data_IF_424669329954
#
_entry.id   IF_424669329954
#
_cell.length_a   1.000
_cell.length_b   1.000
_cell.length_c   1.000
_cell.angle_alpha   90.00
_cell.angle_beta   90.00
_cell.angle_gamma   90.00
#
_symmetry.space_group_name_H-M   'P 1'
#
loop_
_entity.id
_entity.type
_entity.pdbx_description
1 polymer ?
#
# COMPACT_ATOMS: atom_id res chain seq x y z
N UNK A 1 4.69 -22.31 -13.93
CA UNK A 1 5.22 -21.42 -13.96
C UNK A 1 6.52 -20.61 -14.03
N UNK A 2 6.66 -19.54 -14.56
CA UNK A 2 7.71 -18.73 -15.01
C UNK A 2 9.00 -19.61 -14.82
N UNK A 3 9.22 -20.47 -13.83
CA UNK A 3 10.67 -21.60 -13.72
C UNK A 3 10.49 -22.28 -15.10
N UNK A 4 9.48 -23.39 -15.22
CA UNK A 4 9.11 -24.22 -16.00
C UNK A 4 9.17 -23.80 -18.01
N UNK A 5 8.94 -22.42 -17.54
CA UNK A 5 9.33 -21.67 -19.04
C UNK A 5 10.83 -20.80 -19.51
N UNK A 6 11.24 -21.05 -18.26
CA UNK A 6 12.94 -20.76 -18.43
C UNK A 6 13.33 -19.58 -18.38
N UNK A 7 12.06 -18.44 -18.01
CA UNK A 7 12.05 -17.21 -18.27
C UNK A 7 13.07 -16.53 -16.95
N UNK A 8 14.24 -15.83 -17.05
CA UNK A 8 14.97 -15.19 -16.11
C UNK A 8 13.82 -14.29 -15.51
N UNK A 9 13.35 -13.09 -16.27
CA UNK A 9 12.46 -12.58 -15.54
C UNK A 9 11.65 -12.87 -14.21
N UNK A 10 11.10 -12.20 -13.21
CA UNK A 10 9.85 -12.00 -12.89
C UNK A 10 8.54 -12.38 -13.31
N UNK A 11 7.54 -12.52 -13.13
CA UNK A 11 6.45 -12.83 -13.86
C UNK A 11 5.96 -10.79 -13.13
N UNK A 12 4.92 -10.47 -14.37
CA UNK A 12 4.76 -9.02 -13.87
C UNK A 12 3.85 -9.05 -12.67
N UNK A 13 2.88 -9.94 -12.70
CA UNK A 13 2.10 -10.41 -10.98
C UNK A 13 2.35 -11.22 -10.55
N UNK A 14 3.01 -11.30 -9.45
CA UNK A 14 4.18 -12.21 -8.53
C UNK A 14 2.52 -12.68 -7.35
N UNK A 15 3.05 -14.01 -7.32
CA UNK A 15 1.76 -14.16 -5.97
C UNK A 15 1.66 -13.07 -4.57
N UNK A 16 2.53 -12.69 -4.34
CA UNK A 16 3.05 -11.66 -3.33
C UNK A 16 2.30 -11.06 -3.90
N UNK A 17 2.15 -10.10 -4.94
CA UNK A 17 1.23 -8.55 -5.48
C UNK A 17 -0.07 -8.94 -5.59
N UNK A 18 -0.40 -10.28 -6.00
CA UNK A 18 -1.52 -10.76 -6.21
C UNK A 18 -2.05 -10.61 -4.84
N UNK A 19 -1.60 -11.13 -3.65
CA UNK A 19 -1.90 -11.33 -2.12
C UNK A 19 -1.96 -10.03 -1.46
N UNK A 20 -1.07 -9.11 -1.95
CA UNK A 20 -1.32 -7.86 -1.47
C UNK A 20 -2.65 -6.90 -1.84
N UNK A 21 -2.59 -6.86 -2.82
CA UNK A 21 -3.71 -6.08 -3.86
C UNK A 21 -5.51 -6.55 -3.62
N UNK A 22 -5.60 -8.02 -3.32
CA UNK A 22 -6.62 -8.51 -3.66
C UNK A 22 -7.04 -8.57 -2.13
N UNK A 23 -6.37 -8.55 -1.11
CA UNK A 23 -6.73 -8.86 0.65
C UNK A 23 -6.29 -7.38 1.08
N UNK A 24 -7.64 -7.28 1.93
CA UNK A 24 -7.24 -6.01 2.91
C UNK A 24 -6.12 -5.91 4.09
N UNK A 25 -4.71 -5.14 4.33
CA UNK A 25 -4.21 -5.15 5.17
C UNK A 25 -4.03 -4.23 5.50
N UNK A 26 -4.29 -3.69 7.03
CA UNK A 26 -4.01 -2.35 7.66
C UNK A 26 -3.48 -2.88 9.47
N UNK A 27 -2.57 -1.69 9.58
CA UNK A 27 -1.95 -2.32 10.47
C UNK A 27 -2.56 -1.68 11.80
N UNK A 28 -2.35 -2.48 12.83
CA UNK A 28 -3.10 -1.96 13.95
C UNK A 28 -1.85 -1.06 15.02
N UNK A 29 -2.51 0.23 15.08
CA UNK A 29 -2.13 1.21 15.67
C UNK A 29 -2.43 1.50 17.38
N UNK A 30 -3.31 1.16 17.99
CA UNK A 30 -3.77 1.07 18.96
C UNK A 30 -2.83 1.26 20.07
N UNK A 31 -1.74 0.00 19.64
CA UNK A 31 -0.29 0.34 20.94
C UNK A 31 0.28 1.77 21.20
N UNK A 32 0.24 2.67 19.87
CA UNK A 32 1.28 3.92 19.70
C UNK A 32 -0.41 4.48 20.43
N UNK A 33 -1.80 4.95 20.07
CA UNK A 33 -2.23 5.70 20.94
C UNK A 33 -2.29 5.63 22.23
N UNK A 34 -2.23 4.08 22.73
CA UNK A 34 -2.47 4.14 23.99
C UNK A 34 -1.10 4.03 24.84
N UNK A 35 0.28 4.31 24.52
CA UNK A 35 1.51 3.86 25.16
C UNK A 35 1.96 5.62 24.71
N UNK A 36 1.87 6.19 23.51
CA UNK A 36 2.31 7.17 23.19
C UNK A 36 1.30 8.35 23.40
N UNK A 37 0.55 8.45 23.28
CA UNK A 37 -0.58 9.27 23.09
C UNK A 37 -0.76 10.11 21.85
N UNK A 38 -0.26 8.88 20.64
CA UNK A 38 -0.31 9.21 19.46
C UNK A 38 -1.42 9.47 18.73
N UNK A 39 -1.28 10.58 17.84
CA UNK A 39 -2.60 10.82 17.14
C UNK A 39 -2.10 11.20 15.90
N UNK A 40 -2.91 10.93 14.50
CA UNK A 40 -2.48 11.15 13.20
C UNK A 40 -2.45 13.11 13.29
N UNK A 41 -1.32 13.67 12.97
CA UNK A 41 -1.92 15.01 12.34
C UNK A 41 -2.56 15.28 11.56
N UNK A 42 -2.84 14.48 10.32
CA UNK A 42 -3.68 14.57 9.64
C UNK A 42 -4.63 13.35 8.97
N UNK A 43 -5.45 13.58 9.12
CA UNK A 43 -6.66 12.56 9.09
C UNK A 43 -6.55 11.77 7.82
N UNK A 44 -7.24 10.57 7.89
CA UNK A 44 -6.93 9.76 6.47
C UNK A 44 -7.70 10.29 5.05
N UNK A 45 -8.44 10.88 5.85
CA UNK A 45 -9.76 11.06 4.38
C UNK A 45 -9.00 12.50 4.32
N UNK A 46 -7.91 13.62 4.58
CA UNK A 46 -7.34 14.58 3.88
C UNK A 46 -6.33 14.39 3.27
N UNK A 47 -5.76 13.31 4.36
CA UNK A 47 -4.37 13.07 3.55
C UNK A 47 -4.45 11.96 1.80
N UNK A 48 -6.04 10.86 1.53
CA UNK A 48 -6.03 11.00 0.55
C UNK A 48 -6.50 11.51 -0.48
N UNK A 49 -7.51 12.64 -0.18
CA UNK A 49 -7.76 14.27 -0.97
C UNK A 49 -6.10 14.47 -1.59
N UNK A 50 -5.27 15.28 -0.59
CA UNK A 50 -3.70 15.39 -0.87
C UNK A 50 -3.31 14.33 -2.18
N UNK A 51 -3.13 13.12 -1.10
CA UNK A 51 -2.37 12.13 -2.01
C UNK A 51 -2.96 12.61 -3.83
N UNK A 52 -4.46 12.40 -3.92
CA UNK A 52 -5.06 12.31 -5.28
C UNK A 52 -5.14 13.25 -5.84
N UNK A 53 -4.77 14.12 -5.02
CA UNK A 53 -4.21 15.59 -6.10
C UNK A 53 -3.04 15.82 -6.51
N UNK A 54 -2.17 15.17 -5.62
CA UNK A 54 -0.73 14.80 -5.88
C UNK A 54 -0.36 13.94 -7.46
N UNK A 55 -1.00 13.01 -7.39
CA UNK A 55 -1.16 11.93 -8.07
C UNK A 55 -1.31 12.75 -9.82
N UNK A 56 -2.47 13.54 -9.32
CA UNK A 56 -3.32 14.12 -11.06
C UNK A 56 -2.42 15.35 -11.18
N UNK A 57 -0.88 15.88 -10.24
CA UNK A 57 -0.67 16.96 -10.62
C UNK A 57 0.72 16.31 -11.75
N UNK A 58 1.02 15.02 -11.62
CA UNK A 58 2.31 13.80 -12.15
C UNK A 58 2.04 13.91 -13.61
N UNK A 59 1.09 14.35 -14.09
CA UNK A 59 0.53 14.11 -15.26
C UNK A 59 0.89 12.62 -16.31
N UNK A 60 0.47 11.48 -15.18
CA UNK A 60 0.53 10.44 -15.79
C UNK A 60 -0.75 10.06 -16.76
#
# INVERSE_FOLDING_TARGET
>A
TWRALRLSSEPPLTKFLVNTLTTAHWFDISAAKRELGWEPRVKIEDGMVRVAKWIRALNY
#
